data_IF_482877115571
#
_entry.id   IF_482877115571
#
_cell.length_a   1.000
_cell.length_b   1.000
_cell.length_c   1.000
_cell.angle_alpha   90.00
_cell.angle_beta   90.00
_cell.angle_gamma   90.00
#
_symmetry.space_group_name_H-M   'P 1'
#
loop_
_entity.id
_entity.type
_entity.pdbx_description
1 polymer ?
#
# COMPACT_ATOMS: atom_id res chain seq x y z
N UNK A 1 -6.78 0.33 27.13
CA UNK A 1 -7.38 -0.03 26.20
C UNK A 1 -8.28 -0.87 26.56
N UNK A 2 -9.22 -1.15 25.96
CA UNK A 2 -10.54 -2.55 25.86
C UNK A 2 -9.89 -3.32 24.92
N UNK A 3 -9.27 -4.09 26.31
CA UNK A 3 -8.94 -5.55 25.65
C UNK A 3 -10.17 -5.96 24.29
N UNK A 4 -9.72 -6.29 23.30
CA UNK A 4 -10.16 -7.06 22.02
C UNK A 4 -11.06 -6.54 21.10
N UNK A 5 -10.52 -5.78 20.80
CA UNK A 5 -11.25 -4.53 19.48
C UNK A 5 -10.40 -3.52 18.82
N UNK A 6 -10.22 -3.45 17.68
CA UNK A 6 -9.26 -3.11 16.47
C UNK A 6 -10.06 -2.05 15.88
N UNK A 7 -9.64 -0.66 15.07
CA UNK A 7 -10.24 0.29 14.93
C UNK A 7 -10.93 -0.06 13.39
N UNK A 8 -10.35 -1.41 12.64
CA UNK A 8 -10.95 -1.75 11.77
C UNK A 8 -12.17 -2.63 11.84
N UNK A 9 -12.24 -2.95 12.92
CA UNK A 9 -13.30 -3.78 13.71
C UNK A 9 -14.37 -2.79 14.09
N UNK A 10 -14.41 -1.38 14.48
CA UNK A 10 -15.91 -1.30 14.97
C UNK A 10 -15.79 0.49 14.21
N UNK A 11 -15.16 0.93 13.12
CA UNK A 11 -15.52 1.58 11.92
C UNK A 11 -16.78 1.45 11.44
N UNK A 12 -17.60 2.15 11.46
CA UNK A 12 -18.45 2.00 10.99
C UNK A 12 -18.06 2.83 9.10
N UNK A 13 -18.69 2.46 8.16
CA UNK A 13 -18.77 2.77 6.43
C UNK A 13 -19.52 3.87 6.57
N UNK A 14 -19.09 5.19 7.29
CA UNK A 14 -19.55 6.30 7.24
C UNK A 14 -18.38 7.24 7.29
N UNK A 15 -17.50 7.42 6.22
CA UNK A 15 -16.80 8.21 5.71
C UNK A 15 -16.73 10.13 5.89
N UNK A 16 -17.95 10.45 5.83
CA UNK A 16 -18.63 11.97 6.22
C UNK A 16 -18.77 12.25 7.62
N UNK A 17 -19.34 11.05 8.30
CA UNK A 17 -19.23 11.35 9.95
C UNK A 17 -17.96 11.33 10.46
N UNK A 18 -17.13 10.27 9.85
CA UNK A 18 -15.42 10.05 10.75
C UNK A 18 -15.15 11.38 10.24
N UNK A 19 -15.08 11.99 9.14
CA UNK A 19 -14.33 13.24 9.06
C UNK A 19 -14.97 14.65 9.52
N UNK A 20 -16.05 14.44 9.84
CA UNK A 20 -16.73 15.54 10.84
C UNK A 20 -16.38 15.89 12.03
N UNK A 21 -16.37 14.27 12.81
CA UNK A 21 -15.87 14.06 14.13
C UNK A 21 -14.14 14.34 14.43
N UNK A 22 -13.59 14.37 13.15
CA UNK A 22 -12.01 14.28 13.02
C UNK A 22 -12.22 16.03 13.37
N UNK A 23 -12.96 16.63 12.06
CA UNK A 23 -13.04 18.19 12.37
C UNK A 23 -13.18 18.83 13.70
N UNK A 24 -14.40 18.23 14.36
CA UNK A 24 -14.47 18.95 15.11
C UNK A 24 -13.08 18.43 16.77
N UNK A 25 -12.90 17.63 16.68
CA UNK A 25 -12.05 17.39 17.04
C UNK A 25 -10.58 18.39 17.02
N UNK A 26 -9.94 18.07 16.30
CA UNK A 26 -9.10 19.00 15.42
C UNK A 26 -9.41 21.06 16.03
N UNK A 27 -10.47 21.30 15.94
CA UNK A 27 -11.07 22.76 16.41
C UNK A 27 -11.11 22.12 17.56
N UNK A 28 -11.35 21.76 18.63
CA UNK A 28 -11.57 21.70 19.55
C UNK A 28 -9.84 21.96 20.26
N UNK A 29 -9.14 21.10 19.57
CA UNK A 29 -7.16 21.46 19.87
C UNK A 29 -6.93 22.71 19.31
N UNK A 30 -7.55 23.32 18.38
CA UNK A 30 -6.94 24.89 18.02
C UNK A 30 -7.63 25.82 19.00
N UNK A 31 -8.44 25.79 19.83
CA UNK A 31 -9.14 26.50 20.83
C UNK A 31 -8.59 26.60 21.54
N UNK A 32 -7.79 25.69 22.51
CA UNK A 32 -7.29 25.69 23.50
C UNK A 32 -8.71 25.00 24.65
N UNK A 33 -9.90 24.64 23.96
CA UNK A 33 -10.76 24.41 24.66
C UNK A 33 -10.95 23.82 26.08
N UNK A 34 -9.40 22.61 25.73
CA UNK A 34 -9.17 21.35 26.64
C UNK A 34 -8.12 22.15 28.29
N UNK A 35 -8.70 21.67 29.23
CA UNK A 35 -8.53 22.39 30.57
C UNK A 35 -7.45 21.91 31.13
N UNK A 36 -6.24 20.37 30.73
CA UNK A 36 -5.31 19.91 30.88
C UNK A 36 -4.44 19.79 29.23
N UNK A 37 -3.20 19.80 28.92
CA UNK A 37 -2.63 19.40 27.78
C UNK A 37 -2.65 17.72 27.61
N UNK A 38 -3.40 16.91 26.82
CA UNK A 38 -3.93 15.78 26.88
C UNK A 38 -2.55 14.96 25.78
N UNK A 39 -2.02 13.74 26.35
CA UNK A 39 -1.11 13.18 25.93
C UNK A 39 -0.97 12.15 25.25
N UNK A 40 -0.34 11.78 24.32
CA UNK A 40 -0.49 10.36 23.36
C UNK A 40 0.84 9.94 23.83
N UNK A 41 0.47 8.46 24.50
CA UNK A 41 1.99 7.83 24.71
C UNK A 41 1.90 6.38 23.59
N UNK A 42 3.36 6.59 23.22
CA UNK A 42 3.48 5.90 21.88
C UNK A 42 4.17 4.21 23.02
N UNK A 43 4.46 3.19 21.89
CA UNK A 43 4.63 1.81 22.71
C UNK A 43 6.14 2.06 22.74
N UNK A 44 6.87 2.95 22.22
CA UNK A 44 7.96 3.36 22.61
C UNK A 44 8.41 3.93 24.00
N UNK A 45 7.27 4.22 24.50
CA UNK A 45 6.90 5.45 26.15
C UNK A 45 7.38 6.51 25.51
N UNK A 46 7.60 6.88 24.70
CA UNK A 46 7.69 8.30 24.21
C UNK A 46 6.43 8.96 24.17
N UNK A 47 6.46 10.29 24.37
CA UNK A 47 4.88 11.01 25.18
C UNK A 47 4.75 12.53 24.08
N UNK A 48 4.01 12.53 23.41
CA UNK A 48 3.44 13.14 22.34
C UNK A 48 2.08 14.14 22.67
N UNK A 49 2.35 15.56 23.07
CA UNK A 49 1.23 16.47 23.20
C UNK A 49 -0.12 16.31 22.12
N UNK A 50 -0.95 15.96 22.77
CA UNK A 50 -1.94 16.36 21.71
C UNK A 50 -2.78 17.84 21.22
N UNK A 51 -1.54 18.47 19.96
CA UNK A 51 -1.88 19.82 19.74
C UNK A 51 -2.09 19.87 18.69
N UNK A 52 -2.58 21.18 18.48
CA UNK A 52 -2.84 21.57 16.98
C UNK A 52 -1.04 21.64 15.83
N UNK A 53 -0.46 21.88 16.31
CA UNK A 53 1.11 21.48 16.09
C UNK A 53 1.24 20.49 15.33
N UNK A 54 0.60 19.26 16.40
CA UNK A 54 1.46 17.57 15.94
C UNK A 54 0.48 17.11 15.94
N UNK A 55 -0.57 17.80 15.16
CA UNK A 55 -1.94 16.83 14.05
C UNK A 55 -1.88 17.63 12.94
N UNK A 56 -2.25 16.69 11.93
CA UNK A 56 -2.98 17.49 10.50
C UNK A 56 -3.39 16.74 9.98
N UNK A 57 -4.58 16.75 8.48
CA UNK A 57 -5.09 16.27 7.60
C UNK A 57 -4.63 15.61 6.73
N UNK A 58 -4.89 14.18 6.31
CA UNK A 58 -4.36 13.43 5.61
C UNK A 58 -5.07 13.27 4.14
N UNK A 59 -5.36 13.33 3.12
CA UNK A 59 -6.03 13.27 1.98
C UNK A 59 -6.20 11.26 2.24
N UNK A 60 -7.08 10.29 1.98
CA UNK A 60 -6.91 8.85 1.79
C UNK A 60 -6.70 8.56 0.56
N UNK A 61 -7.39 9.52 -0.20
CA UNK A 61 -7.97 9.22 -1.74
C UNK A 61 -7.41 10.42 -2.49
N UNK A 62 -6.49 10.21 -3.67
CA UNK A 62 -6.12 11.62 -4.07
C UNK A 62 -7.29 12.43 -5.22
N UNK A 63 -8.14 11.64 -5.53
CA UNK A 63 -9.05 12.04 -6.38
C UNK A 63 -10.58 12.21 -5.44
N UNK A 64 -10.39 11.76 -3.94
CA UNK A 64 -11.16 12.75 -3.53
C UNK A 64 -10.89 13.03 -2.06
N UNK A 65 -10.23 14.62 -2.44
CA UNK A 65 -9.59 14.85 -1.67
C UNK A 65 -10.51 15.28 0.07
N UNK A 66 -11.90 15.36 0.09
CA UNK A 66 -12.40 15.81 1.17
C UNK A 66 -12.90 14.41 1.79
N UNK A 67 -12.35 13.20 1.65
CA UNK A 67 -12.00 12.11 2.52
C UNK A 67 -10.40 12.24 3.30
N UNK A 68 -10.74 12.48 4.21
CA UNK A 68 -9.50 12.98 5.22
C UNK A 68 -9.48 12.55 6.05
N UNK A 69 -8.66 11.63 7.06
CA UNK A 69 -8.32 11.09 8.39
C UNK A 69 -7.30 12.13 9.10
N UNK A 70 -7.37 12.51 10.44
CA UNK A 70 -6.40 13.43 11.05
C UNK A 70 -5.34 12.10 11.80
N UNK A 71 -4.06 12.86 11.44
CA UNK A 71 -2.78 11.59 11.76
C UNK A 71 -2.27 12.86 12.95
N UNK A 72 -1.72 11.75 13.86
CA UNK A 72 -0.84 12.75 14.53
C UNK A 72 0.98 12.47 14.13
N UNK A 73 1.51 13.44 14.18
CA UNK A 73 3.08 13.23 13.78
C UNK A 73 3.86 13.39 15.07
N UNK A 74 5.21 12.96 14.68
CA UNK A 74 6.41 13.14 15.76
C UNK A 74 6.36 14.75 16.08
N UNK A 75 6.72 14.83 17.31
CA UNK A 75 6.88 16.97 17.05
C UNK A 75 8.31 16.85 16.60
N UNK A 76 9.41 15.72 17.03
CA UNK A 76 10.92 15.93 16.58
C UNK A 76 10.84 15.35 14.96
N UNK A 77 10.04 14.97 14.21
CA UNK A 77 9.93 14.69 12.88
C UNK A 77 8.40 14.54 12.57
N UNK A 78 8.19 15.65 11.85
CA UNK A 78 6.98 16.03 11.43
C UNK A 78 6.86 15.11 9.94
N UNK A 79 7.41 14.69 9.44
CA UNK A 79 6.85 13.61 8.76
C UNK A 79 6.55 11.84 8.69
N UNK A 80 6.94 11.60 10.32
CA UNK A 80 6.49 10.78 10.62
C UNK A 80 5.01 10.68 11.03
N UNK A 81 4.07 10.11 10.72
CA UNK A 81 2.75 9.63 11.60
C UNK A 81 3.11 8.47 12.53
N UNK A 82 2.81 8.72 13.60
CA UNK A 82 2.57 7.94 15.26
C UNK A 82 1.43 7.38 15.33
N UNK A 83 0.45 8.43 14.98
CA UNK A 83 -1.19 7.74 15.58
C UNK A 83 -2.15 8.18 14.61
N UNK A 84 -3.10 7.70 14.39
CA UNK A 84 -4.39 8.12 13.49
C UNK A 84 -5.72 8.29 14.37
N UNK A 85 -6.46 9.23 14.17
CA UNK A 85 -7.64 9.48 14.97
C UNK A 85 -9.06 8.63 14.07
N UNK A 86 -9.65 7.78 14.96
CA UNK A 86 -10.57 7.07 14.58
C UNK A 86 -11.70 6.60 15.33
N UNK A 87 -12.56 6.98 15.16
CA UNK A 87 -13.98 6.74 16.74
C UNK A 87 -13.71 7.03 17.84
N UNK A 88 -13.51 8.49 17.69
CA UNK A 88 -13.12 9.45 18.57
C UNK A 88 -12.17 8.83 19.95
N UNK A 89 -10.96 8.29 18.90
CA UNK A 89 -9.61 7.85 19.67
C UNK A 89 -8.32 7.86 19.28
N UNK A 90 -7.19 8.00 19.74
CA UNK A 90 -6.17 7.82 18.77
C UNK A 90 -5.35 6.29 18.95
N UNK A 91 -4.92 5.97 17.93
CA UNK A 91 -4.62 4.84 18.22
C UNK A 91 -3.32 5.18 17.15
N UNK A 92 -2.34 3.93 17.48
CA UNK A 92 -1.14 4.02 17.39
C UNK A 92 -1.06 2.79 16.00
N UNK A 93 -0.10 3.47 14.96
CA UNK A 93 -0.18 2.54 13.61
C UNK A 93 0.02 1.38 13.65
N UNK A 94 0.73 0.64 14.68
CA UNK A 94 0.55 -0.80 14.58
C UNK A 94 -0.71 -1.37 14.91
N UNK A 95 -1.65 -0.17 16.03
CA UNK A 95 -2.62 -0.86 16.51
C UNK A 95 -3.64 -0.65 15.50
N UNK A 96 -3.83 0.40 14.65
CA UNK A 96 -4.51 0.68 13.68
C UNK A 96 -4.45 -0.23 12.25
N UNK A 97 -3.48 -1.10 12.65
CA UNK A 97 -3.01 -2.22 11.64
C UNK A 97 -3.93 -3.57 12.10
N UNK A 98 -4.18 -3.37 13.12
CA UNK A 98 -4.82 -5.56 14.06
C UNK A 98 -6.38 -5.33 14.07
N UNK A 99 -6.49 -6.44 14.11
CA UNK A 99 -7.96 -7.17 13.93
C UNK A 99 -8.28 -8.04 15.05
N UNK A 100 -9.36 -7.61 15.53
CA UNK A 100 -9.66 -8.69 16.67
C UNK A 100 -10.81 -9.64 15.73
N UNK A 101 -11.63 -9.64 14.78
CA UNK A 101 -12.21 -10.06 14.41
C UNK A 101 -11.60 -11.69 13.52
N UNK A 102 -11.58 -13.18 13.40
CA UNK A 102 -11.21 -13.93 13.05
C UNK A 102 -11.28 -14.23 11.71
N UNK A 103 -12.27 -13.60 11.49
CA UNK A 103 -12.47 -13.85 9.62
C UNK A 103 -12.06 -13.45 9.13
N UNK A 104 -10.71 -12.12 9.56
CA UNK A 104 -10.10 -11.43 8.68
C UNK A 104 -8.63 -12.11 8.86
N UNK A 105 -8.67 -12.92 7.81
CA UNK A 105 -7.29 -14.00 7.86
C UNK A 105 -6.87 -14.19 6.29
N UNK A 106 -5.88 -14.31 5.84
CA UNK A 106 -5.82 -14.57 4.22
C UNK A 106 -5.72 -13.14 3.37
N UNK A 107 -5.82 -13.27 1.97
CA UNK A 107 -6.07 -11.96 1.14
C UNK A 107 -7.40 -11.94 0.83
N UNK A 108 -8.14 -10.51 1.65
CA UNK A 108 -9.48 -10.01 1.63
C UNK A 108 -9.52 -9.00 0.83
N UNK A 109 -10.55 -8.65 -0.04
CA UNK A 109 -10.82 -7.56 -0.89
C UNK A 109 -11.00 -6.10 0.02
N UNK A 110 -10.48 -5.22 -0.30
CA UNK A 110 -10.82 -3.96 0.82
C UNK A 110 -12.25 -3.72 0.15
N UNK A 111 -13.14 -3.34 1.20
CA UNK A 111 -14.80 -3.11 1.17
C UNK A 111 -15.03 -2.37 1.77
N UNK A 112 -14.62 -2.08 2.89
CA UNK A 112 -14.98 -0.83 3.67
C UNK A 112 -13.95 0.53 4.24
N UNK A 113 -14.18 1.64 4.27
CA UNK A 113 -13.90 2.73 4.42
C UNK A 113 -12.67 2.26 5.67
N UNK A 114 -12.94 1.56 6.82
CA UNK A 114 -12.19 0.95 7.67
C UNK A 114 -10.85 0.34 7.20
N UNK A 115 -11.42 -0.79 6.26
CA UNK A 115 -10.06 -1.01 5.50
C UNK A 115 -8.89 -0.25 4.20
N UNK A 116 -10.03 0.87 3.95
CA UNK A 116 -9.27 1.85 3.03
C UNK A 116 -7.85 2.21 3.95
N UNK A 117 -8.72 2.82 5.24
CA UNK A 117 -7.27 3.23 6.08
C UNK A 117 -6.20 2.82 6.82
N UNK A 118 -6.40 1.16 6.15
CA UNK A 118 -5.81 -0.03 6.58
C UNK A 118 -4.88 0.27 5.80
N UNK A 119 -5.25 0.31 4.49
CA UNK A 119 -4.65 0.23 2.98
C UNK A 119 -3.44 1.72 3.07
N UNK A 120 -4.06 2.77 3.18
CA UNK A 120 -3.44 4.17 3.46
C UNK A 120 -2.21 3.51 4.29
N UNK A 121 -2.20 3.34 5.49
CA UNK A 121 -1.59 3.36 6.37
C UNK A 121 -0.34 2.31 6.04
N UNK A 122 -0.84 1.07 5.22
CA UNK A 122 0.11 0.17 4.61
C UNK A 122 0.95 0.85 3.83
N UNK A 123 0.15 1.78 2.85
CA UNK A 123 1.19 2.37 1.93
C UNK A 123 2.25 3.30 2.34
N UNK A 124 1.20 4.35 2.86
CA UNK A 124 2.01 5.51 2.65
C UNK A 124 2.78 6.03 3.78
N UNK A 125 2.13 5.46 5.22
CA UNK A 125 2.54 5.44 6.23
C UNK A 125 3.87 4.08 6.64
N UNK A 126 3.35 2.80 6.58
CA UNK A 126 4.50 1.85 6.72
C UNK A 126 5.83 1.66 5.69
N UNK A 127 5.19 1.49 4.31
CA UNK A 127 5.93 1.82 3.30
C UNK A 127 6.85 2.78 3.25
N UNK A 128 5.92 4.17 2.59
CA UNK A 128 6.90 5.18 2.49
C UNK A 128 7.53 5.73 3.16
N UNK A 129 7.43 5.85 4.57
CA UNK A 129 8.16 6.34 5.70
C UNK A 129 8.96 5.34 6.82
N UNK A 130 8.68 4.23 7.16
CA UNK A 130 9.14 3.41 7.83
C UNK A 130 10.33 2.27 6.78
N UNK A 131 9.30 1.68 6.01
CA UNK A 131 10.30 0.50 5.65
C UNK A 131 10.87 0.59 4.09
N UNK A 132 10.52 1.78 3.52
CA UNK A 132 11.28 2.00 2.19
C UNK A 132 12.78 2.45 2.33
N UNK A 133 13.09 1.97 1.37
CA UNK A 133 15.16 2.35 1.39
C UNK A 133 14.42 4.19 0.33
N UNK A 134 15.49 4.94 1.52
CA UNK A 134 14.89 6.02 0.99
C UNK A 134 16.51 6.39 0.08
N UNK A 135 17.53 5.59 -0.37
CA UNK A 135 18.23 5.73 -1.16
C UNK A 135 17.72 5.10 -2.71
N UNK A 136 16.43 4.65 -2.75
CA UNK A 136 15.97 4.35 -4.13
C UNK A 136 15.11 5.26 -4.31
N UNK A 137 14.97 6.03 -4.97
CA UNK A 137 14.20 7.69 -5.57
C UNK A 137 13.27 7.28 -6.20
N UNK A 138 13.29 6.12 -7.14
CA UNK A 138 12.21 5.34 -7.79
C UNK A 138 10.97 4.36 -7.38
N UNK A 139 10.76 4.57 -5.94
CA UNK A 139 9.95 3.58 -5.54
C UNK A 139 9.28 4.09 -4.95
N UNK A 140 8.32 5.34 -4.99
CA UNK A 140 6.98 6.08 -4.15
C UNK A 140 5.80 5.30 -4.68
N UNK A 141 5.03 4.92 -3.74
CA UNK A 141 3.91 4.46 -4.08
C UNK A 141 2.80 5.72 -3.89
N UNK A 142 2.35 5.85 -4.32
CA UNK A 142 1.12 7.20 -4.65
C UNK A 142 -0.24 6.66 -3.48
N UNK A 143 -1.08 7.45 -2.96
CA UNK A 143 -2.34 6.85 -2.60
C UNK A 143 -3.00 6.36 -3.55
N UNK A 144 -3.58 5.50 -3.22
CA UNK A 144 -4.60 4.83 -4.26
C UNK A 144 -6.19 5.43 -4.50
N UNK A 145 -6.14 5.72 -5.63
CA UNK A 145 -7.78 6.23 -6.22
C UNK A 145 -9.04 5.12 -5.31
N UNK A 146 -9.90 5.84 -5.21
CA UNK A 146 -10.77 5.09 -4.47
C UNK A 146 -12.09 4.03 -5.03
N UNK A 147 -11.77 4.32 -6.59
CA UNK A 147 -12.10 3.33 -7.99
C UNK A 147 -10.84 2.20 -7.84
N UNK A 148 -9.36 2.39 -7.17
CA UNK A 148 -8.74 1.38 -7.06
C UNK A 148 -9.47 0.04 -6.17
N UNK A 149 -9.17 -1.29 -7.15
CA UNK A 149 -9.45 -2.44 -6.30
C UNK A 149 -8.48 -2.77 -5.32
N UNK A 150 -8.44 -3.34 -4.42
CA UNK A 150 -7.07 -3.82 -3.66
C UNK A 150 -7.39 -4.93 -2.75
N UNK A 151 -6.78 -6.04 -2.50
CA UNK A 151 -6.51 -6.91 -1.38
C UNK A 151 -5.62 -6.63 -0.07
N UNK A 152 -5.85 -6.67 0.91
CA UNK A 152 -4.98 -6.44 2.03
C UNK A 152 -4.65 -8.33 2.51
N UNK A 153 -3.73 -8.54 2.90
CA UNK A 153 -3.45 -9.77 3.38
C UNK A 153 -3.35 -9.41 5.13
N UNK A 154 -3.96 -10.34 5.81
CA UNK A 154 -4.19 -10.17 7.18
C UNK A 154 -3.56 -11.84 7.26
N UNK A 155 -3.01 -11.72 8.81
CA UNK A 155 -2.15 -12.59 9.55
C UNK A 155 -2.06 -12.37 10.52
N UNK A 156 -2.54 -13.62 11.62
CA UNK A 156 -2.47 -13.73 12.91
C UNK A 156 -3.17 -12.37 13.52
N UNK A 157 -4.20 -11.76 13.23
CA UNK A 157 -4.26 -10.72 13.71
C UNK A 157 -4.40 -8.98 13.29
N UNK A 158 -3.15 -9.41 12.64
CA UNK A 158 -3.21 -8.22 11.58
C UNK A 158 -2.83 -7.82 9.74
N UNK A 159 -2.52 -6.79 9.68
CA UNK A 159 -2.53 -6.38 8.15
C UNK A 159 -0.75 -6.49 7.95
N UNK A 160 -0.92 -7.34 6.94
CA UNK A 160 0.83 -7.76 6.77
C UNK A 160 1.31 -6.98 5.44
N UNK A 161 0.67 -7.19 4.58
CA UNK A 161 1.03 -6.49 3.08
C UNK A 161 -0.71 -6.02 2.12
N UNK A 162 -0.50 -5.99 0.70
CA UNK A 162 -1.58 -5.20 -0.18
C UNK A 162 -0.85 -5.53 -0.79
N UNK A 163 -1.97 -5.66 -1.96
CA UNK A 163 -1.75 -5.16 -3.48
C UNK A 163 -2.92 -4.60 -4.05
N UNK A 164 -2.78 -4.03 -4.95
CA UNK A 164 -3.90 -3.62 -6.09
C UNK A 164 -3.70 -3.72 -7.41
N UNK A 165 -4.75 -3.68 -7.87
CA UNK A 165 -4.68 -3.67 -9.71
C UNK A 165 -5.99 -2.89 -10.25
N UNK A 166 -4.85 -2.62 -11.29
CA UNK A 166 -5.70 -1.36 -12.64
C UNK A 166 -6.60 -2.63 -13.31
N UNK A 167 -7.84 -1.98 -13.19
CA UNK A 167 -8.85 -2.79 -13.46
C UNK A 167 -9.30 -2.52 -15.12
N UNK A 168 -9.18 -3.73 -15.99
CA UNK A 168 -9.28 -3.59 -17.60
C UNK A 168 -10.41 -1.83 -17.81
N UNK A 169 -10.08 -1.18 -18.88
CA UNK A 169 -11.05 -0.72 -18.94
C UNK A 169 -11.54 0.70 -17.95
N UNK A 170 -10.58 0.60 -16.82
CA UNK A 170 -10.01 1.79 -16.27
C UNK A 170 -9.34 3.24 -16.92
N UNK A 171 -9.30 3.96 -16.14
CA UNK A 171 -8.46 5.17 -16.62
C UNK A 171 -7.34 5.33 -16.06
N UNK A 172 -6.64 5.56 -16.96
CA UNK A 172 -5.17 5.64 -16.61
C UNK A 172 -4.69 7.16 -16.11
N UNK A 173 -4.05 7.19 -14.92
CA UNK A 173 -4.16 8.68 -14.36
C UNK A 173 -2.89 9.09 -14.86
N UNK A 174 -2.72 9.69 -15.93
CA UNK A 174 -1.72 10.22 -16.88
C UNK A 174 -2.49 11.57 -17.37
N UNK A 175 -3.91 11.66 -17.39
CA UNK A 175 -4.93 12.63 -17.97
C UNK A 175 -5.12 12.81 -19.68
N UNK A 176 -4.32 11.74 -20.13
CA UNK A 176 -4.95 11.28 -21.69
C UNK A 176 -6.11 10.67 -21.99
N UNK A 177 -6.79 10.29 -21.09
CA UNK A 177 -7.99 9.70 -21.12
C UNK A 177 -8.07 8.37 -21.70
N UNK A 178 -6.76 7.50 -21.67
CA UNK A 178 -6.60 6.38 -22.29
C UNK A 178 -7.02 5.60 -21.04
N UNK A 179 -8.00 4.18 -21.36
CA UNK A 179 -8.18 3.38 -20.44
C UNK A 179 -6.72 1.61 -20.54
N UNK A 180 -7.16 1.00 -19.34
CA UNK A 180 -5.84 -0.02 -19.42
C UNK A 180 -6.85 -0.78 -20.21
N UNK A 181 -5.70 -1.89 -20.74
CA UNK A 181 -6.06 -2.72 -21.53
C UNK A 181 -6.38 -4.12 -21.63
N UNK A 182 -5.66 -4.12 -20.02
CA UNK A 182 -5.12 -5.45 -19.77
C UNK A 182 -5.50 -5.28 -18.24
N UNK A 183 -5.91 -6.28 -17.04
CA UNK A 183 -5.79 -6.34 -15.49
C UNK A 183 -4.81 -6.07 -15.75
N UNK A 184 -4.02 -5.14 -14.31
CA UNK A 184 -2.45 -5.20 -13.72
C UNK A 184 -2.48 -5.08 -12.41
N UNK A 185 -1.06 -5.87 -12.31
CA UNK A 185 -1.22 -6.29 -10.69
C UNK A 185 -0.38 -4.46 -10.64
N UNK A 186 -0.43 -4.04 -10.21
CA UNK A 186 0.02 -2.46 -9.71
C UNK A 186 0.77 -2.16 -8.95
N UNK A 187 0.59 -2.34 -7.29
CA UNK A 187 1.21 -2.34 -6.21
C UNK A 187 1.36 -3.03 -5.28
N UNK A 188 2.10 -4.08 -4.64
CA UNK A 188 2.43 -4.57 -3.88
C UNK A 188 3.68 -4.43 -2.83
N UNK A 189 2.56 -4.25 -1.44
CA UNK A 189 3.89 -4.70 -0.95
C UNK A 189 3.47 -5.73 0.59
N UNK A 190 4.93 -6.12 0.88
CA UNK A 190 4.88 -7.19 2.19
C UNK A 190 5.74 -6.34 3.15
N UNK A 191 4.95 -6.22 4.72
CA UNK A 191 5.86 -5.54 5.71
C UNK A 191 7.11 -6.18 5.98
N UNK A 192 8.31 -5.93 5.90
CA UNK A 192 9.58 -6.19 6.14
C UNK A 192 9.86 -7.60 7.20
N UNK A 193 9.19 -7.67 8.21
CA UNK A 193 8.82 -8.69 9.53
C UNK A 193 8.76 -10.33 8.44
N UNK A 194 7.61 -9.61 7.68
CA UNK A 194 6.78 -11.15 7.21
C UNK A 194 7.22 -11.38 5.94
N UNK A 195 8.08 -10.59 5.26
CA UNK A 195 9.30 -11.26 3.80
C UNK A 195 9.73 -12.56 3.72
N UNK A 196 9.88 -12.94 2.81
CA UNK A 196 10.34 -14.16 2.80
C UNK A 196 9.84 -15.71 2.94
N UNK A 197 8.37 -15.76 3.49
CA UNK A 197 7.64 -16.28 3.77
C UNK A 197 6.74 -17.02 2.58
N UNK A 198 6.71 -16.86 1.45
CA UNK A 198 6.11 -17.13 0.17
C UNK A 198 4.93 -16.16 -0.01
N UNK A 199 4.76 -14.84 0.72
CA UNK A 199 3.54 -14.00 0.61
C UNK A 199 3.26 -13.01 -0.68
N UNK A 200 4.45 -13.16 -1.60
CA UNK A 200 3.88 -12.03 -2.43
C UNK A 200 4.27 -13.10 -3.32
N UNK A 201 4.53 -14.38 -3.49
CA UNK A 201 3.99 -15.53 -4.49
C UNK A 201 2.64 -15.90 -4.47
N UNK A 202 2.16 -15.78 -3.07
CA UNK A 202 0.24 -16.23 -3.11
C UNK A 202 -0.41 -14.94 -3.46
N UNK A 203 -0.29 -13.37 -3.24
CA UNK A 203 -0.19 -12.08 -3.80
C UNK A 203 -0.61 -12.55 -5.62
N UNK A 204 0.82 -12.62 -6.07
CA UNK A 204 0.73 -13.08 -7.62
C UNK A 204 -0.62 -13.97 -7.85
N UNK A 205 -0.29 -15.03 -7.28
CA UNK A 205 -1.15 -16.47 -7.85
C UNK A 205 -2.59 -15.67 -7.59
N UNK A 206 -2.70 -15.63 -7.27
CA UNK A 206 -4.53 -15.09 -6.32
C UNK A 206 -5.12 -13.94 -7.27
N UNK A 207 -3.63 -13.05 -7.51
CA UNK A 207 -4.31 -12.33 -9.05
C UNK A 207 -4.30 -12.46 -10.22
N UNK A 208 -3.42 -13.69 -10.70
CA UNK A 208 -4.01 -14.98 -11.94
C UNK A 208 -4.93 -15.50 -11.73
N UNK A 209 -5.56 -16.00 -10.68
CA UNK A 209 -6.20 -16.75 -10.62
C UNK A 209 -7.73 -16.02 -10.75
N UNK A 210 -7.64 -14.94 -10.01
CA UNK A 210 -8.70 -13.69 -9.83
C UNK A 210 -8.98 -12.80 -11.77
N UNK A 211 -8.08 -13.27 -12.43
CA UNK A 211 -7.96 -13.17 -13.68
C UNK A 211 -7.83 -14.36 -14.80
N UNK A 212 -8.19 -15.30 -14.46
CA UNK A 212 -7.89 -16.88 -15.42
C UNK A 212 -8.87 -15.90 -17.09
N UNK A 213 -9.87 -15.95 -16.92
CA UNK A 213 -10.35 -15.79 -17.81
C UNK A 213 -9.46 -14.39 -19.19
N UNK A 214 -8.45 -13.69 -18.74
CA UNK A 214 -8.12 -12.74 -19.91
C UNK A 214 -6.50 -13.44 -20.26
N UNK A 215 -6.43 -13.05 -21.77
CA UNK A 215 -5.26 -13.69 -22.48
C UNK A 215 -3.96 -13.39 -21.78
N UNK A 216 -3.97 -11.66 -21.62
CA UNK A 216 -2.77 -11.19 -20.81
C UNK A 216 -2.68 -10.19 -19.74
N UNK A 217 -2.04 -10.50 -19.12
CA UNK A 217 -1.87 -9.56 -17.33
C UNK A 217 -0.94 -8.68 -17.33
N UNK A 218 -0.82 -7.61 -16.94
CA UNK A 218 0.11 -6.88 -16.45
C UNK A 218 0.46 -6.96 -14.99
N UNK A 219 1.74 -6.79 -14.71
CA UNK A 219 2.29 -6.02 -14.01
C UNK A 219 3.04 -4.70 -13.96
N UNK A 220 2.94 -4.01 -12.74
CA UNK A 220 3.10 -2.51 -13.30
C UNK A 220 4.55 -2.03 -13.39
N UNK A 221 4.86 -1.72 -14.68
CA UNK A 221 6.53 -0.78 -14.70
C UNK A 221 6.70 0.10 -13.89
N UNK A 222 7.81 0.30 -13.03
CA UNK A 222 8.69 -0.71 -13.32
C UNK A 222 8.94 -1.82 -11.90
N UNK A 223 9.10 -2.85 -12.36
CA UNK A 223 8.93 -4.23 -11.77
C UNK A 223 10.44 -3.89 -10.58
N UNK A 224 10.24 -4.21 -9.59
CA UNK A 224 11.32 -4.05 -8.09
C UNK A 224 12.17 -5.39 -8.69
N UNK A 225 13.30 -5.20 -7.64
CA UNK A 225 14.34 -6.90 -8.12
C UNK A 225 13.69 -7.33 -7.42
N UNK A 226 12.71 -7.47 -5.96
CA UNK A 226 12.15 -8.30 -5.30
C UNK A 226 10.83 -8.88 -5.93
N UNK A 227 10.48 -8.07 -6.95
CA UNK A 227 8.96 -8.90 -7.33
C UNK A 227 9.77 -9.66 -8.78
N UNK A 228 10.55 -9.11 -9.74
CA UNK A 228 10.97 -10.27 -10.12
C UNK A 228 11.97 -11.26 -9.77
N UNK A 229 12.21 -11.55 -8.84
CA UNK A 229 12.25 -13.07 -8.17
C UNK A 229 10.98 -13.31 -7.46
N UNK A 230 9.92 -12.76 -7.28
CA UNK A 230 8.85 -13.49 -6.97
C UNK A 230 8.23 -14.00 -8.38
N UNK A 231 8.14 -13.12 -9.87
CA UNK A 231 7.83 -13.46 -11.01
C UNK A 231 8.40 -14.77 -11.35
N UNK A 232 10.00 -14.64 -11.05
CA UNK A 232 10.62 -15.94 -11.71
C UNK A 232 10.20 -17.04 -11.35
N UNK A 233 9.72 -17.66 -9.86
CA UNK A 233 9.49 -18.55 -8.82
C UNK A 233 7.99 -18.92 -9.23
N UNK A 234 7.16 -17.96 -9.62
CA UNK A 234 5.98 -18.33 -10.08
C UNK A 234 6.10 -18.94 -11.34
N UNK A 235 6.65 -18.10 -12.22
CA UNK A 235 6.52 -18.83 -13.86
C UNK A 235 7.41 -20.18 -14.08
N UNK A 236 8.24 -20.61 -12.77
CA UNK A 236 8.90 -21.52 -13.18
C UNK A 236 8.29 -22.83 -12.74
N UNK A 237 7.43 -22.33 -12.02
CA UNK A 237 6.32 -23.41 -11.44
C UNK A 237 4.81 -23.93 -12.14
N UNK A 238 5.02 -22.03 -12.71
CA UNK A 238 3.71 -22.20 -13.47
C UNK A 238 3.72 -21.96 -15.08
N UNK A 239 3.84 -22.82 -15.82
CA UNK A 239 4.50 -22.69 -17.07
C UNK A 239 3.47 -22.45 -18.34
N UNK A 240 2.15 -22.55 -17.71
CA UNK A 240 1.11 -21.84 -18.69
C UNK A 240 0.41 -20.72 -17.97
N UNK A 241 1.28 -19.54 -17.74
CA UNK A 241 1.38 -18.00 -16.81
C UNK A 241 2.38 -17.87 -17.70
N UNK A 242 3.76 -18.46 -18.44
CA UNK A 242 4.69 -17.81 -19.28
C UNK A 242 4.24 -16.64 -20.22
N UNK A 243 3.22 -17.24 -20.96
CA UNK A 243 2.84 -16.50 -22.20
C UNK A 243 1.72 -15.30 -22.25
N UNK A 244 1.01 -14.96 -20.25
CA UNK A 244 0.07 -14.09 -20.10
C UNK A 244 0.80 -13.34 -19.11
N UNK A 245 2.34 -13.30 -18.32
CA UNK A 245 2.72 -12.11 -17.89
C UNK A 245 3.33 -11.28 -18.20
N UNK A 246 3.15 -10.25 -18.58
CA UNK A 246 3.60 -8.76 -19.20
C UNK A 246 4.49 -7.92 -18.20
N UNK A 247 5.13 -7.37 -18.15
CA UNK A 247 5.86 -5.59 -17.47
C UNK A 247 4.84 -4.79 -18.47
N UNK A 248 4.00 -3.99 -18.06
CA UNK A 248 3.36 -3.02 -18.51
C UNK A 248 3.98 -1.76 -17.97
N UNK A 249 3.66 -0.89 -19.43
CA UNK A 249 3.53 0.67 -19.31
C UNK A 249 2.28 1.24 -19.36
N UNK A 250 1.45 1.93 -18.73
CA UNK A 250 0.20 2.60 -18.95
C UNK A 250 -0.24 2.76 -20.99
N UNK A 251 -1.35 2.76 -21.00
CA UNK A 251 -2.48 1.80 -20.73
C UNK A 251 -1.82 0.18 -21.08
N UNK A 252 -1.16 0.06 -21.41
CA UNK A 252 -0.23 -1.56 -21.74
C UNK A 252 -1.37 -1.95 -23.01
N UNK A 253 -1.09 -1.05 -24.10
CA UNK A 253 -0.84 -1.54 -25.55
C UNK A 253 0.38 -2.80 -25.82
N UNK A 254 0.29 -3.49 -27.06
CA UNK A 254 1.10 -4.47 -27.63
C UNK A 254 2.85 -3.44 -27.32
N UNK A 255 3.03 -2.14 -28.05
CA UNK A 255 4.00 -1.85 -27.56
C UNK A 255 4.60 -0.68 -26.27
N UNK A 256 3.85 -1.77 -25.80
CA UNK A 256 4.32 -1.19 -23.74
C UNK A 256 3.73 -2.35 -22.89
N UNK A 257 4.50 -3.51 -23.31
CA UNK A 257 4.45 -4.88 -22.74
C UNK A 257 5.62 -5.18 -23.11
N UNK A 258 6.47 -6.02 -21.71
CA UNK A 258 7.57 -6.45 -22.12
C UNK A 258 6.84 -8.07 -21.59
N UNK A 259 7.66 -9.20 -21.93
CA UNK A 259 6.83 -10.55 -21.93
C UNK A 259 7.86 -10.38 -19.87
N UNK A 260 7.77 -10.52 -19.31
CA UNK A 260 8.25 -11.06 -18.03
C UNK A 260 9.49 -12.43 -18.04
N UNK A 261 8.47 -13.25 -18.45
CA UNK A 261 9.43 -14.55 -18.86
C UNK A 261 10.89 -14.37 -19.46
N UNK A 262 10.59 -13.98 -20.70
CA UNK A 262 12.09 -13.60 -21.56
C UNK A 262 12.85 -13.31 -21.13
N UNK A 263 12.63 -11.76 -20.03
CA UNK A 263 13.38 -10.66 -19.14
C UNK A 263 13.97 -11.81 -18.60
N UNK A 264 13.43 -12.43 -17.33
CA UNK A 264 14.12 -14.00 -16.85
C UNK A 264 14.66 -14.62 -16.92
N UNK A 265 14.52 -14.85 -18.50
CA UNK A 265 15.49 -16.35 -19.30
C UNK A 265 16.52 -15.27 -19.23
N UNK A 266 16.46 -14.24 -19.97
CA UNK A 266 17.84 -13.26 -20.06
C UNK A 266 18.73 -12.68 -19.27
N UNK A 267 17.92 -12.95 -18.39
CA UNK A 267 19.15 -12.70 -16.93
C UNK A 267 19.61 -13.80 -16.30
N UNK A 268 19.47 -15.00 -16.85
CA UNK A 268 19.63 -16.12 -16.36
C UNK A 268 21.18 -16.57 -17.37
N UNK A 269 20.80 -16.37 -18.38
CA UNK A 269 21.86 -16.43 -19.77
C UNK A 269 22.78 -15.47 -19.09
N UNK A 270 23.30 -14.80 -18.17
CA UNK A 270 24.34 -13.67 -17.44
C UNK A 270 24.78 -14.44 -15.99
N UNK A 271 25.51 -15.56 -16.29
CA UNK A 271 25.93 -15.72 -14.96
C UNK A 271 27.68 -15.21 -14.69
N UNK A 272 27.92 -15.21 -13.62
CA UNK A 272 28.78 -14.10 -13.16
C UNK A 272 30.28 -14.51 -13.00
N UNK A 273 30.66 -14.55 -14.30
CA UNK A 273 32.15 -14.48 -14.60
C UNK A 273 32.26 -13.42 -15.27
N UNK A 274 31.85 -12.16 -15.17
CA UNK A 274 32.24 -10.88 -15.71
C UNK A 274 32.14 -9.41 -14.55
N UNK A 275 32.30 -9.92 -13.49
CA UNK A 275 33.00 -8.61 -13.02
C UNK A 275 34.36 -7.88 -13.74
N UNK A 276 33.62 -7.14 -14.70
CA UNK A 276 34.04 -6.02 -15.32
C UNK A 276 33.65 -5.45 -16.73
N UNK A 277 33.33 -4.41 -16.00
CA UNK A 277 32.80 -3.48 -17.08
C UNK A 277 31.78 -2.94 -17.20
N UNK A 278 30.13 -2.94 -16.25
CA UNK A 278 29.32 -1.96 -16.43
C UNK A 278 29.49 -0.41 -16.30
N UNK A 279 30.07 0.13 -17.12
CA UNK A 279 29.51 1.54 -16.70
C UNK A 279 28.13 2.34 -17.04
N UNK A 280 27.22 2.55 -16.07
CA UNK A 280 26.42 3.13 -16.68
C UNK A 280 26.24 4.05 -17.62
N UNK A 281 25.11 3.79 -18.41
CA UNK A 281 25.33 4.91 -19.88
C UNK A 281 24.05 5.93 -19.17
N UNK A 282 24.85 7.45 -19.00
CA UNK A 282 24.03 8.24 -17.98
C UNK A 282 22.92 8.59 -18.53
N UNK A 283 21.62 8.30 -18.29
CA UNK A 283 20.32 8.91 -18.70
C UNK A 283 19.31 8.01 -17.69
N UNK A 284 18.92 9.43 -16.81
CA UNK A 284 17.43 8.24 -15.82
C UNK A 284 18.16 7.83 -14.72
N UNK A 285 18.74 8.50 -13.98
CA UNK A 285 18.64 8.55 -12.39
C UNK A 285 16.78 9.36 -12.14
#
# INVERSE_FOLDING_TARGET
MAAGVYPVDILEDDPAGHGEAALAYYAALREGARSSPEVFSLPTGEKVKLEASSACFCAVYPDAPQHKILVLVNPQDTKTVVAVYMKESWWATEDALRTSDPAREGLMKVQSFGERIVLFLLNVVIFGRLERNLDDDHMFFLPHSGKEEAKILWRDGAAVGFYTTKAKGSLCGDGTGACYLLPVFDTVFVRRRYRRQGLGLAMLRDFCETFREDEALGVSWPISAAMYQVCRKFLAAHPEERGRLWEVEPPGAWGQRGSIWLKVQLQHSRHPDCELGWRPCPLVW
#
